data_IF_213505289128
#
_entry.id   IF_213505289128
#
_cell.length_a   1.000
_cell.length_b   1.000
_cell.length_c   1.000
_cell.angle_alpha   90.00
_cell.angle_beta   90.00
_cell.angle_gamma   90.00
#
_symmetry.space_group_name_H-M   'P 1'
#
loop_
_entity.id
_entity.type
_entity.pdbx_description
1 polymer ?
#
# COMPACT_ATOMS: atom_id res chain seq x y z
N UNK A 1 -19.03 -15.72 -4.60
CA UNK A 1 -19.86 -14.34 -4.47
C UNK A 1 -18.42 -12.71 -4.44
N UNK A 2 -17.99 -12.08 -5.33
CA UNK A 2 -17.14 -10.86 -4.97
C UNK A 2 -17.77 -10.07 -3.99
N UNK A 3 -17.28 -10.29 -2.72
CA UNK A 3 -17.76 -9.12 -1.56
C UNK A 3 -17.10 -7.69 -1.76
N UNK A 4 -18.55 -6.96 -2.11
CA UNK A 4 -18.63 -5.72 -2.28
C UNK A 4 -17.39 -5.26 -0.83
N UNK A 5 -16.37 -4.82 -1.56
CA UNK A 5 -15.36 -3.62 -0.67
C UNK A 5 -14.90 -2.12 -0.60
N UNK A 6 -14.54 -1.37 -0.17
CA UNK A 6 -14.29 -0.05 -0.28
C UNK A 6 -13.11 0.27 -0.74
N UNK A 7 -12.20 1.18 -1.37
CA UNK A 7 -10.61 1.56 -1.45
C UNK A 7 -10.27 2.10 -0.06
N UNK A 8 -11.33 2.71 0.87
CA UNK A 8 -11.18 3.11 2.34
C UNK A 8 -10.85 1.96 3.25
N UNK A 9 -11.73 1.38 3.30
CA UNK A 9 -11.69 -0.14 4.02
C UNK A 9 -10.83 -1.18 4.06
N UNK A 10 -10.22 -1.09 2.62
CA UNK A 10 -8.93 -1.62 2.02
C UNK A 10 -8.12 -1.14 2.91
N UNK A 11 -7.82 0.47 3.20
CA UNK A 11 -6.74 1.42 3.18
C UNK A 11 -7.05 1.13 4.67
N UNK A 12 -7.71 0.95 5.69
CA UNK A 12 -7.54 0.31 6.95
C UNK A 12 -7.13 -1.23 7.50
N UNK A 13 -7.50 -2.09 5.98
CA UNK A 13 -6.91 -3.39 6.72
C UNK A 13 -5.37 -3.21 6.22
N UNK A 14 -4.84 -2.61 5.14
CA UNK A 14 -3.11 -2.48 4.71
C UNK A 14 -2.87 -1.81 6.24
N UNK A 15 -2.83 -1.15 6.60
CA UNK A 15 -2.44 -0.08 7.69
C UNK A 15 -2.44 -0.94 8.96
N UNK A 16 -3.32 -2.11 8.77
CA UNK A 16 -3.27 -3.09 9.99
C UNK A 16 -2.32 -4.08 10.13
N UNK A 17 -1.21 -4.38 8.87
CA UNK A 17 -0.53 -5.47 8.64
C UNK A 17 0.22 -5.39 9.43
N UNK A 18 0.93 -6.50 9.96
CA UNK A 18 2.01 -6.63 11.15
C UNK A 18 3.53 -7.32 10.27
N UNK A 19 3.23 -7.94 9.82
CA UNK A 19 4.76 -8.28 8.82
C UNK A 19 4.58 -7.86 7.47
N UNK A 20 4.70 -6.83 7.16
CA UNK A 20 4.92 -5.63 6.21
C UNK A 20 6.12 -6.43 4.65
N UNK A 21 6.84 -7.42 5.03
CA UNK A 21 7.91 -7.45 4.36
C UNK A 21 7.49 -9.08 3.39
N UNK A 22 6.25 -9.58 4.47
CA UNK A 22 5.71 -11.23 4.18
C UNK A 22 4.45 -10.82 3.02
N UNK A 23 3.61 -10.09 3.92
CA UNK A 23 1.93 -9.47 3.44
C UNK A 23 3.04 -8.31 2.11
N UNK A 24 3.10 -8.34 1.16
CA UNK A 24 3.22 -7.07 0.33
C UNK A 24 2.49 -6.06 0.19
N UNK A 25 2.04 -5.25 1.59
CA UNK A 25 1.11 -4.24 1.84
C UNK A 25 1.60 -3.20 0.90
N UNK A 26 2.71 -2.83 0.85
CA UNK A 26 3.38 -1.65 0.15
C UNK A 26 3.18 -1.65 -0.94
N UNK A 27 2.47 -3.00 -2.17
CA UNK A 27 2.26 -2.83 -3.16
C UNK A 27 0.78 -1.86 -3.67
N UNK A 28 0.07 -1.76 -2.44
CA UNK A 28 -1.10 -1.11 -2.74
C UNK A 28 -1.07 -0.05 -2.92
N UNK A 29 -1.17 0.56 -4.17
CA UNK A 29 -1.00 1.87 -4.21
C UNK A 29 -2.76 2.93 -4.21
N UNK A 30 -2.46 4.46 -4.54
CA UNK A 30 -3.54 4.96 -5.08
C UNK A 30 -3.87 4.49 -7.35
N UNK A 31 -5.22 4.88 -7.39
CA UNK A 31 -5.63 4.44 -8.55
C UNK A 31 -4.97 5.71 -9.64
N UNK A 32 -4.53 7.07 -8.90
CA UNK A 32 -4.00 7.89 -10.06
C UNK A 32 -2.32 8.08 -9.60
N UNK A 33 -1.77 6.73 -9.20
CA UNK A 33 -0.37 6.32 -9.41
C UNK A 33 0.50 7.10 -8.02
N UNK A 34 -0.47 7.63 -7.03
CA UNK A 34 0.29 7.93 -5.85
C UNK A 34 0.34 7.09 -4.60
N UNK A 35 1.39 7.32 -4.03
CA UNK A 35 1.88 6.06 -2.48
C UNK A 35 0.19 5.65 -2.00
N UNK A 36 -0.55 6.92 -1.34
CA UNK A 36 -1.53 6.55 -0.65
C UNK A 36 -1.12 6.62 0.89
N UNK A 37 -1.50 6.73 2.00
CA UNK A 37 -1.70 7.06 3.21
C UNK A 37 -1.71 5.90 3.94
N UNK A 38 -1.73 4.71 3.60
CA UNK A 38 -1.94 3.73 4.44
C UNK A 38 -0.46 3.24 4.70
N UNK A 39 -0.82 2.71 6.23
CA UNK A 39 0.24 2.00 6.95
C UNK A 39 1.20 2.76 8.03
N UNK A 40 2.78 2.47 8.28
CA UNK A 40 3.30 3.16 9.62
C UNK A 40 3.96 4.10 9.11
N UNK A 41 4.69 4.26 7.88
CA UNK A 41 5.60 5.19 7.26
C UNK A 41 5.44 4.98 5.61
N UNK A 42 4.51 6.13 4.92
CA UNK A 42 5.02 6.48 3.15
C UNK A 42 6.65 6.03 2.70
N UNK A 43 7.30 6.80 3.50
CA UNK A 43 8.98 6.96 3.11
C UNK A 43 9.38 5.55 3.26
N UNK A 44 8.87 4.63 3.59
CA UNK A 44 9.14 2.78 3.82
C UNK A 44 8.80 2.26 2.93
N UNK A 45 7.42 3.00 2.84
CA UNK A 45 6.89 2.29 1.67
C UNK A 45 7.41 2.51 0.07
N UNK A 46 7.61 3.94 0.00
CA UNK A 46 8.58 4.24 -1.01
C UNK A 46 9.60 3.60 -1.40
N UNK A 47 10.33 3.51 -0.45
CA UNK A 47 11.70 2.88 -0.64
C UNK A 47 11.57 1.58 -1.17
N UNK A 48 10.56 0.75 -0.49
CA UNK A 48 10.73 -0.55 -0.48
C UNK A 48 9.79 -0.53 -2.08
N UNK A 49 8.81 0.19 -2.98
CA UNK A 49 8.34 0.11 -4.14
C UNK A 49 9.72 0.60 -5.01
N UNK A 50 10.54 1.03 -4.84
CA UNK A 50 11.77 1.78 -5.64
C UNK A 50 12.73 0.76 -5.59
N UNK A 51 13.27 -0.35 -4.49
CA UNK A 51 13.93 -1.36 -4.28
C UNK A 51 13.21 -2.52 -5.32
N UNK A 52 11.90 -2.55 -5.30
CA UNK A 52 10.77 -3.56 -6.45
C UNK A 52 11.24 -2.76 -8.23
N UNK A 53 11.66 -1.64 -8.37
CA UNK A 53 11.90 -0.83 -9.68
C UNK A 53 10.40 -0.15 -9.87
N UNK A 54 9.97 -0.07 -8.83
CA UNK A 54 8.51 0.59 -9.36
C UNK A 54 8.06 2.25 -9.06
N UNK A 55 8.47 3.10 -10.26
CA UNK A 55 8.18 4.25 -10.08
C UNK A 55 6.52 5.13 -8.94
N UNK A 56 6.62 5.53 -8.19
CA UNK A 56 5.37 6.30 -7.42
C UNK A 56 5.37 7.41 -7.63
N UNK A 57 3.96 8.43 -7.47
CA UNK A 57 4.06 9.57 -7.60
C UNK A 57 4.17 10.10 -6.09
N UNK A 58 4.72 11.12 -5.79
CA UNK A 58 4.50 11.64 -4.55
C UNK A 58 2.62 12.32 -4.20
#
# INVERSE_FOLDING_TARGET
TSKKTTPRAIGSIMSSNRVPLVIPCHRVIMSDGRLGGYGPDPEWKKRLLEMEGVRVKD
#
